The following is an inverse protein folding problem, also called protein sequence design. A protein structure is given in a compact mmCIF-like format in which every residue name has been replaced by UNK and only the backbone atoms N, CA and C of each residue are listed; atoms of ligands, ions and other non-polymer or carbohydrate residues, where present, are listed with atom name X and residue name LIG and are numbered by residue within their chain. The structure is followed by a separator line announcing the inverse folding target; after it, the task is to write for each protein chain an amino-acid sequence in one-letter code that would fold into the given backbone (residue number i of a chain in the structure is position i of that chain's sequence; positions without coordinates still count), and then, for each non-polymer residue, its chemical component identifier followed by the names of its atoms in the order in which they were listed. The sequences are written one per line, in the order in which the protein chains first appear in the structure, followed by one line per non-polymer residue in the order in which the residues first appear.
data_IF_642588602151
#
_entry.id   IF_642588602151
#
_cell.length_a   1.000
_cell.length_b   1.000
_cell.length_c   1.000
_cell.angle_alpha   90.00
_cell.angle_beta   90.00
_cell.angle_gamma   90.00
#
_symmetry.space_group_name_H-M   'P 1'
#
loop_
_entity.id
_entity.type
_entity.pdbx_description
1 polymer ?
#
# COMPACT_ATOMS: atom_id res chain seq x y z
N UNK A 1 -20.73 -21.12 -15.92
CA UNK A 1 -20.95 -19.66 -16.74
C UNK A 1 -21.77 -18.21 -16.76
N UNK A 2 -21.37 -16.97 -16.67
CA UNK A 2 -21.85 -15.77 -15.74
C UNK A 2 -23.13 -15.72 -16.70
N UNK A 3 -23.75 -16.38 -17.53
CA UNK A 3 -25.17 -15.42 -17.78
C UNK A 3 -26.06 -16.38 -17.04
N UNK A 4 -26.13 -17.38 -16.54
CA UNK A 4 -27.16 -17.85 -15.34
C UNK A 4 -27.56 -16.89 -14.02
N UNK A 5 -26.97 -15.93 -13.89
CA UNK A 5 -26.78 -14.56 -13.00
C UNK A 5 -27.25 -13.53 -13.27
N UNK A 6 -28.06 -13.03 -14.78
CA UNK A 6 -28.37 -11.73 -15.12
C UNK A 6 -27.78 -10.94 -15.37
N UNK A 7 -26.20 -11.25 -15.82
CA UNK A 7 -25.39 -9.85 -15.72
C UNK A 7 -24.90 -9.69 -17.46
N UNK A 8 -24.95 -8.45 -17.56
CA UNK A 8 -25.08 -8.39 -19.19
C UNK A 8 -23.83 -7.06 -19.18
N UNK A 9 -22.79 -7.78 -20.13
CA UNK A 9 -21.38 -6.55 -20.14
C UNK A 9 -21.91 -5.44 -21.21
N UNK A 10 -21.59 -4.06 -20.34
CA UNK A 10 -21.42 -2.85 -20.83
C UNK A 10 -20.19 -2.32 -21.55
N UNK A 11 -20.41 -1.38 -22.56
CA UNK A 11 -19.46 -0.92 -23.57
C UNK A 11 -18.13 -0.31 -22.49
N UNK A 12 -18.38 -0.11 -21.38
CA UNK A 12 -17.73 1.00 -20.25
C UNK A 12 -16.86 -0.06 -19.22
N UNK A 13 -17.67 -1.52 -19.07
CA UNK A 13 -16.72 -2.47 -18.27
C UNK A 13 -17.18 -3.96 -18.86
N UNK A 14 -16.06 -4.39 -20.10
CA UNK A 14 -16.49 -5.25 -20.64
C UNK A 14 -15.62 -6.67 -20.24
N UNK A 15 -15.44 -6.44 -19.24
CA UNK A 15 -14.79 -8.25 -18.36
C UNK A 15 -14.85 -7.49 -16.83
N UNK A 16 -15.20 -8.77 -16.13
CA UNK A 16 -15.51 -9.08 -14.37
C UNK A 16 -14.35 -8.54 -14.05
N UNK A 17 -13.60 -8.60 -13.92
CA UNK A 17 -12.09 -7.59 -13.60
C UNK A 17 -12.59 -6.09 -13.51
N UNK A 18 -12.89 -5.73 -15.13
CA UNK A 18 -12.95 -4.06 -14.86
C UNK A 18 -14.48 -3.59 -13.95
N UNK A 19 -14.97 -4.40 -13.93
CA UNK A 19 -16.61 -4.61 -13.04
C UNK A 19 -16.37 -4.51 -11.69
N UNK A 20 -15.62 -5.48 -11.33
CA UNK A 20 -14.87 -5.40 -9.92
C UNK A 20 -14.50 -4.38 -9.48
N UNK A 21 -13.22 -3.86 -9.87
CA UNK A 21 -12.88 -2.55 -9.88
C UNK A 21 -13.91 -1.74 -9.48
N UNK A 22 -14.98 -1.09 -10.60
CA UNK A 22 -15.66 -0.51 -10.52
C UNK A 22 -16.69 -0.15 -9.30
N UNK A 23 -16.62 -1.49 -8.72
CA UNK A 23 -17.33 -1.87 -7.70
C UNK A 23 -16.51 -1.68 -6.27
N UNK A 24 -15.52 -2.19 -6.30
CA UNK A 24 -14.26 -1.86 -5.35
C UNK A 24 -13.99 -0.35 -4.85
N UNK A 25 -13.70 0.85 -6.23
CA UNK A 25 -14.03 1.98 -5.77
C UNK A 25 -14.88 2.66 -5.36
N UNK A 26 -15.89 2.14 -5.31
CA UNK A 26 -17.58 2.59 -4.27
C UNK A 26 -17.72 2.09 -2.87
N UNK A 27 -16.73 0.48 -3.29
CA UNK A 27 -17.05 0.13 -1.48
C UNK A 27 -15.46 0.82 -0.69
N UNK A 28 -14.91 1.37 -1.59
CA UNK A 28 -13.63 2.30 -0.50
C UNK A 28 -14.30 3.24 -0.63
N UNK A 29 -14.57 3.87 -1.22
CA UNK A 29 -15.79 5.59 -0.55
C UNK A 29 -16.62 5.03 0.70
N UNK A 30 -16.91 4.22 0.81
CA UNK A 30 -18.07 3.43 1.82
C UNK A 30 -17.80 2.80 3.19
N UNK A 31 -16.35 2.14 2.88
CA UNK A 31 -15.96 1.88 4.25
C UNK A 31 -15.35 3.13 5.24
N UNK A 32 -15.95 3.90 5.53
CA UNK A 32 -15.74 4.91 7.02
C UNK A 32 -16.46 4.53 8.05
N UNK A 33 -15.81 3.29 8.62
CA UNK A 33 -16.89 2.64 9.93
C UNK A 33 -15.75 1.85 10.26
N UNK A 34 -15.55 1.52 11.85
CA UNK A 34 -15.35 0.91 12.72
C UNK A 34 -14.32 0.10 13.12
N UNK A 35 -13.38 0.25 13.85
CA UNK A 35 -11.88 -0.55 14.03
C UNK A 35 -12.62 -2.34 15.33
N UNK A 36 -12.54 -2.74 14.81
CA UNK A 36 -13.08 -3.83 15.60
C UNK A 36 -11.79 -4.46 16.58
N UNK A 37 -12.22 -4.12 17.66
CA UNK A 37 -11.13 -4.46 19.02
C UNK A 37 -11.28 -5.73 19.35
N UNK A 38 -10.04 -6.70 18.65
CA UNK A 38 -9.64 -7.87 18.91
C UNK A 38 -8.53 -8.38 20.48
N UNK A 39 -9.26 -8.65 21.34
CA UNK A 39 -7.84 -8.52 22.62
C UNK A 39 -7.21 -9.51 22.46
N UNK A 40 -5.73 -9.06 22.06
CA UNK A 40 -4.28 -9.70 21.52
C UNK A 40 -3.15 -9.02 22.56
N UNK A 41 -3.34 -9.32 23.65
CA UNK A 41 -2.83 -8.87 24.64
C UNK A 41 -1.15 -9.70 24.96
N UNK A 42 -0.90 -10.78 24.24
CA UNK A 42 -0.09 -11.43 24.32
C UNK A 42 1.42 -10.75 23.07
N UNK A 43 1.31 -10.48 21.73
CA UNK A 43 1.55 -10.26 21.01
C UNK A 43 2.40 -9.23 20.98
N UNK A 44 1.52 -7.69 21.23
CA UNK A 44 1.65 -6.58 21.60
C UNK A 44 2.63 -6.73 22.47
N UNK A 45 3.18 -7.34 23.37
CA UNK A 45 4.38 -6.91 24.54
C UNK A 45 5.69 -7.18 23.91
N UNK A 46 5.95 -8.25 23.38
CA UNK A 46 6.86 -8.93 22.57
C UNK A 46 7.06 -8.05 20.91
N UNK A 47 6.21 -7.15 20.63
CA UNK A 47 6.23 -6.30 19.47
C UNK A 47 6.82 -4.62 20.10
N UNK A 48 5.92 -4.28 21.56
CA UNK A 48 6.21 -3.48 22.18
C UNK A 48 8.04 -3.67 23.05
N UNK A 49 8.66 -4.58 23.63
CA UNK A 49 9.55 -4.90 23.94
C UNK A 49 11.00 -4.78 22.79
N UNK A 50 10.88 -5.59 21.62
CA UNK A 50 11.42 -5.09 20.72
C UNK A 50 11.37 -3.69 20.10
N UNK A 51 10.05 -3.16 19.65
CA UNK A 51 10.84 -1.71 19.58
C UNK A 51 11.50 -1.00 20.35
N UNK A 52 11.54 -0.74 21.85
CA UNK A 52 11.77 -0.35 22.75
C UNK A 52 13.23 -0.75 22.49
N UNK A 53 13.98 -1.44 22.39
CA UNK A 53 14.96 -2.02 21.88
C UNK A 53 16.09 -1.40 20.77
N UNK A 54 15.00 -1.29 19.96
CA UNK A 54 15.45 -0.23 18.66
C UNK A 54 15.20 1.13 19.10
N UNK A 55 15.18 1.48 20.44
CA UNK A 55 15.04 3.02 20.70
C UNK A 55 13.96 3.90 19.96
N UNK A 56 12.69 3.26 19.47
CA UNK A 56 11.68 3.83 18.14
C UNK A 56 10.50 3.12 18.95
N UNK A 57 9.46 3.39 17.88
CA UNK A 57 7.82 2.98 18.15
C UNK A 57 7.78 2.70 16.78
N UNK A 58 6.87 1.74 16.67
CA UNK A 58 5.92 1.11 15.31
C UNK A 58 5.77 2.10 14.65
N UNK A 59 4.66 2.84 15.33
CA UNK A 59 4.19 3.99 14.73
C UNK A 59 5.01 5.15 14.26
N UNK A 60 6.33 5.26 15.09
CA UNK A 60 6.69 6.54 14.67
C UNK A 60 7.79 5.80 12.88
N UNK A 61 7.80 4.80 13.28
CA UNK A 61 9.14 3.72 11.97
C UNK A 61 7.82 3.79 10.97
N UNK A 62 6.31 3.31 11.11
CA UNK A 62 5.65 3.52 9.92
C UNK A 62 5.48 4.87 9.51
N UNK A 63 4.76 5.95 10.81
CA UNK A 63 5.43 7.51 9.94
C UNK A 63 6.54 7.84 8.89
N UNK A 64 7.40 7.74 9.67
CA UNK A 64 9.02 8.06 9.09
C UNK A 64 8.93 7.42 6.96
N UNK A 65 8.42 5.88 7.54
CA UNK A 65 8.22 5.22 6.19
C UNK A 65 7.29 5.67 5.38
N UNK A 66 6.06 5.96 5.78
CA UNK A 66 4.89 6.65 4.65
C UNK A 66 5.22 8.17 4.31
N UNK A 67 6.15 8.55 5.27
CA UNK A 67 6.92 10.54 4.85
C UNK A 67 7.43 9.94 3.86
N UNK A 68 8.74 9.17 4.08
CA UNK A 68 9.53 8.64 2.99
C UNK A 68 8.98 7.67 1.68
N UNK A 69 7.96 7.48 1.54
CA UNK A 69 7.19 6.73 0.42
C UNK A 69 6.66 8.15 -0.49
N UNK A 70 6.11 9.48 0.32
CA UNK A 70 5.24 9.96 -0.26
C UNK A 70 6.39 11.11 -0.87
N UNK A 71 7.21 11.36 -0.39
CA UNK A 71 8.42 12.14 -1.19
C UNK A 71 9.31 11.17 -1.73
N UNK A 72 9.29 10.20 -2.07
CA UNK A 72 9.35 9.24 -3.38
C UNK A 72 8.49 9.40 -4.77
N UNK A 73 7.38 9.52 -4.12
CA UNK A 73 5.92 9.49 -4.84
C UNK A 73 6.18 10.64 -5.72
N UNK A 74 6.33 11.65 -5.03
CA UNK A 74 6.79 12.79 -5.93
C UNK A 74 8.06 13.31 -6.52
N UNK A 75 8.70 12.74 -6.24
CA UNK A 75 10.11 12.31 -7.07
C UNK A 75 9.91 11.53 -7.83
N UNK A 76 8.92 10.37 -7.86
CA UNK A 76 8.48 9.78 -9.31
C UNK A 76 9.94 8.87 -9.10
N UNK A 77 10.19 7.87 -7.83
CA UNK A 77 11.11 7.09 -8.10
C UNK A 77 10.78 6.12 -6.98
N UNK A 78 11.51 4.91 -7.04
CA UNK A 78 11.04 3.51 -6.20
C UNK A 78 12.47 3.66 -5.06
N UNK A 79 11.90 3.35 -4.05
CA UNK A 79 13.10 2.99 -3.05
C UNK A 79 13.05 1.10 -2.74
N UNK A 80 14.70 1.26 -2.19
CA UNK A 80 14.57 0.58 -1.33
C UNK A 80 13.99 0.24 0.01
N UNK A 81 14.43 -0.96 0.69
CA UNK A 81 14.03 -1.42 2.35
C UNK A 81 15.42 -0.21 3.02
N UNK A 82 16.37 -0.28 2.49
CA UNK A 82 17.37 0.88 3.33
C UNK A 82 17.23 1.73 3.13
N UNK A 83 16.76 2.72 2.28
CA UNK A 83 15.70 4.22 2.37
C UNK A 83 14.81 3.94 2.98
N UNK A 84 14.00 3.28 3.28
CA UNK A 84 12.94 3.14 4.52
C UNK A 84 13.60 3.27 5.96
N UNK A 85 14.36 2.24 5.94
CA UNK A 85 14.95 2.07 7.35
C UNK A 85 15.92 3.09 7.60
N UNK A 86 16.50 3.69 6.93
CA UNK A 86 17.55 4.93 7.49
C UNK A 86 16.47 6.03 7.63
N UNK A 87 15.64 6.34 6.60
CA UNK A 87 14.66 7.35 7.25
C UNK A 87 14.17 7.41 8.32
N UNK A 88 13.91 5.89 9.31
CA UNK A 88 13.27 5.38 10.23
C UNK A 88 14.19 5.65 11.42
N UNK A 89 15.67 5.88 11.14
CA UNK A 89 16.88 5.74 12.00
C UNK A 89 17.31 4.39 12.28
N UNK A 90 16.67 3.18 11.93
CA UNK A 90 17.06 2.25 11.83
C UNK A 90 17.88 1.64 10.99
N UNK A 91 19.02 0.35 11.47
CA UNK A 91 19.52 -0.55 10.76
C UNK A 91 18.43 -1.40 9.34
N UNK A 92 19.38 -1.00 8.08
CA UNK A 92 18.24 -2.37 7.14
C UNK A 92 18.41 -4.15 7.91
N UNK A 93 19.10 -4.23 8.85
CA UNK A 93 18.98 -5.68 9.36
C UNK A 93 18.30 -6.10 10.48
N UNK A 94 18.04 -4.92 10.69
CA UNK A 94 17.23 -4.55 12.41
C UNK A 94 15.66 -5.27 12.23
N UNK A 95 15.68 -5.72 11.11
CA UNK A 95 14.24 -6.02 11.04
C UNK A 95 14.08 -6.89 9.67
N UNK A 96 13.54 -8.14 10.37
CA UNK A 96 12.99 -9.68 9.89
C UNK A 96 11.80 -9.05 8.92
N UNK A 97 11.94 -9.71 7.79
CA UNK A 97 10.78 -9.34 6.51
C UNK A 97 9.55 -9.59 7.06
N UNK A 98 9.18 -10.43 7.81
CA UNK A 98 7.92 -10.05 8.54
C UNK A 98 7.31 -9.12 9.27
N UNK A 99 7.98 -8.72 9.96
CA UNK A 99 8.77 -7.09 10.22
C UNK A 99 8.15 -5.83 9.56
N UNK A 100 8.97 -5.86 8.33
CA UNK A 100 9.41 -5.11 7.07
C UNK A 100 7.63 -5.13 6.31
N UNK A 101 7.27 -6.38 6.09
CA UNK A 101 5.91 -6.57 5.97
C UNK A 101 4.50 -6.12 7.24
N UNK A 102 4.75 -6.03 7.88
CA UNK A 102 4.02 -5.38 8.98
C UNK A 102 3.95 -3.66 9.38
N UNK A 103 5.17 -3.42 8.59
CA UNK A 103 5.49 -2.06 8.37
C UNK A 103 4.74 -1.33 7.14
N UNK A 104 4.87 -2.09 6.28
CA UNK A 104 4.37 -1.70 4.51
C UNK A 104 2.67 -1.58 5.19
N UNK A 105 2.27 -2.81 5.78
CA UNK A 105 0.71 -2.87 5.33
C UNK A 105 -0.15 -1.75 6.46
N UNK A 106 1.08 -1.61 7.79
CA UNK A 106 0.21 -0.26 8.54
C UNK A 106 0.43 1.06 7.35
N UNK A 107 1.30 1.33 7.10
CA UNK A 107 1.65 2.08 6.26
C UNK A 107 0.74 2.72 5.22
N UNK A 108 -0.41 1.19 4.27
CA UNK A 108 -1.20 1.46 3.51
C UNK A 108 -3.01 1.24 4.21
N UNK A 109 -2.41 0.67 5.72
CA UNK A 109 -4.08 1.04 6.42
C UNK A 109 -4.49 2.44 6.25
N UNK A 110 -5.85 2.63 6.45
CA UNK A 110 -6.97 3.22 6.26
C UNK A 110 -6.24 4.79 6.17
N UNK A 111 -5.35 5.18 5.97
CA UNK A 111 -4.67 6.73 5.75
C UNK A 111 -4.46 7.68 5.19
N UNK A 112 -4.36 7.00 3.66
CA UNK A 112 -4.06 7.24 2.43
C UNK A 112 -5.37 8.40 1.77
N UNK A 113 -5.45 9.45 1.96
CA UNK A 113 -6.62 10.07 1.12
C UNK A 113 -7.19 9.70 -0.18
N UNK A 114 -5.71 9.58 -1.11
CA UNK A 114 -5.85 9.16 -2.32
C UNK A 114 -5.63 7.68 -2.29
N UNK A 115 -6.19 6.33 -1.76
CA UNK A 115 -6.46 5.20 -1.67
C UNK A 115 -5.61 4.41 -2.53
N UNK A 116 -4.30 4.81 -2.64
CA UNK A 116 -3.15 4.45 -3.28
C UNK A 116 -2.25 3.47 -2.57
N UNK A 117 -1.91 2.75 -3.11
CA UNK A 117 -0.55 2.05 -2.60
C UNK A 117 0.33 2.08 -2.28
N UNK A 118 0.85 3.16 -1.08
CA UNK A 118 2.74 3.76 -1.84
C UNK A 118 3.85 1.98 -1.74
N UNK A 119 3.42 1.40 -0.88
CA UNK A 119 3.82 0.20 -0.71
C UNK A 119 4.67 -0.35 -1.73
N UNK A 120 3.71 -0.17 -3.20
CA UNK A 120 3.88 -0.54 -4.58
C UNK A 120 5.04 0.44 -4.99
N UNK A 121 5.99 1.24 -4.32
CA UNK A 121 6.69 2.00 -4.40
C UNK A 121 8.15 1.26 -4.02
N UNK A 122 8.05 0.21 -3.07
CA UNK A 122 9.17 -0.03 -2.19
C UNK A 122 9.51 -1.15 -3.44
N UNK A 123 10.88 -1.50 -4.12
CA UNK A 123 11.53 -2.41 -4.69
C UNK A 123 12.95 -3.25 -4.06
N UNK A 124 12.59 -4.63 -4.17
CA UNK A 124 13.93 -5.41 -3.67
C UNK A 124 14.90 -5.17 -4.70
N UNK A 125 16.03 -5.99 -4.61
CA UNK A 125 16.94 -5.72 -5.56
C UNK A 125 16.62 -6.21 -6.96
N UNK A 126 16.98 -5.53 -7.96
CA UNK A 126 17.06 -5.49 -9.40
C UNK A 126 15.55 -5.12 -9.51
N UNK A 127 15.09 -4.38 -9.25
CA UNK A 127 13.70 -3.78 -9.50
C UNK A 127 12.27 -4.61 -9.21
N UNK A 128 12.68 -5.93 -8.54
CA UNK A 128 11.46 -6.32 -8.62
C UNK A 128 10.87 -5.92 -7.48
N UNK A 129 9.40 -6.43 -7.15
CA UNK A 129 8.66 -6.36 -6.21
C UNK A 129 9.34 -7.16 -4.70
N UNK A 130 8.80 -6.68 -3.75
CA UNK A 130 9.70 -7.21 -2.62
C UNK A 130 8.70 -8.69 -2.39
N UNK A 131 9.70 -9.26 -1.49
CA UNK A 131 8.86 -10.77 -1.67
C UNK A 131 7.27 -11.22 -0.97
N UNK A 132 7.64 -9.82 0.08
CA UNK A 132 6.61 -10.27 0.77
C UNK A 132 4.79 -9.24 -0.14
N UNK A 133 5.29 -8.81 -1.04
CA UNK A 133 4.34 -7.79 -1.87
C UNK A 133 2.67 -8.82 -1.78
N UNK A 134 2.73 -9.89 -1.99
CA UNK A 134 0.91 -10.81 -2.28
C UNK A 134 0.71 -10.52 -0.49
N UNK A 135 1.56 -10.89 0.18
CA UNK A 135 1.10 -10.84 1.58
C UNK A 135 0.69 -9.34 1.91
N UNK A 136 1.52 -8.78 1.84
CA UNK A 136 0.87 -7.01 1.95
C UNK A 136 -0.82 -6.76 1.12
N UNK A 137 -1.19 -7.47 -0.16
CA UNK A 137 -2.12 -6.88 -0.61
C UNK A 137 -3.11 -8.51 0.02
N UNK A 138 -2.94 -9.04 0.33
CA UNK A 138 -3.70 -10.03 1.33
C UNK A 138 -4.38 -9.64 2.70
N UNK A 139 -3.55 -8.53 3.26
CA UNK A 139 -3.41 -8.25 4.47
C UNK A 139 -4.53 -7.22 4.74
N UNK A 140 -4.06 -6.53 3.39
CA UNK A 140 -4.90 -5.22 2.80
C UNK A 140 -6.35 -5.76 2.43
N UNK A 141 -7.03 -6.88 2.71
CA UNK A 141 -7.96 -7.31 1.51
C UNK A 141 -8.04 -6.79 0.18
N UNK A 142 -7.18 -7.13 -0.88
CA UNK A 142 -6.41 -6.73 -1.72
C UNK A 142 -6.33 -7.90 -2.58
N UNK A 143 -6.59 -8.27 -4.31
CA UNK A 143 -6.16 -9.53 -5.13
C UNK A 143 -5.21 -9.74 -4.66
N UNK A 144 -5.06 -10.96 -4.02
CA UNK A 144 -3.91 -11.70 -3.71
C UNK A 144 -3.13 -13.11 -4.45
N UNK A 145 -2.74 -13.94 -4.17
CA UNK A 145 -2.56 -15.18 -4.84
C UNK A 145 -2.30 -14.87 -6.02
N UNK A 146 -1.49 -13.99 -6.88
CA UNK A 146 -1.36 -13.50 -8.37
C UNK A 146 -0.32 -14.18 -8.47
N UNK A 147 -0.19 -14.58 -10.28
CA UNK A 147 1.63 -15.12 -10.38
C UNK A 147 2.18 -14.08 -10.86
N UNK A 148 3.51 -14.34 -10.80
CA UNK A 148 4.99 -13.04 -10.75
C UNK A 148 4.70 -12.00 -11.95
N UNK A 149 3.68 -12.46 -12.86
CA UNK A 149 3.72 -11.60 -13.83
C UNK A 149 2.59 -10.68 -13.58
N UNK A 150 1.24 -11.14 -13.02
CA UNK A 150 0.41 -10.76 -12.67
C UNK A 150 0.64 -9.67 -11.82
N UNK A 151 1.06 -9.94 -10.70
CA UNK A 151 1.62 -9.35 -9.27
C UNK A 151 2.37 -7.95 -9.44
N UNK A 152 3.88 -8.57 -11.10
CA UNK A 152 4.25 -6.97 -11.56
C UNK A 152 3.84 -6.07 -11.69
N UNK A 153 2.56 -6.12 -12.88
CA UNK A 153 1.65 -5.72 -13.54
C UNK A 153 0.58 -4.93 -12.50
N UNK A 154 0.18 -5.83 -11.72
CA UNK A 154 -0.49 -5.11 -10.67
C UNK A 154 0.47 -3.90 -9.73
N UNK A 155 1.31 -4.24 -9.37
CA UNK A 155 2.37 -3.55 -8.90
C UNK A 155 2.77 -2.47 -9.72
N UNK A 156 3.24 -2.39 -10.82
CA UNK A 156 3.51 -1.00 -11.66
C UNK A 156 2.12 -0.32 -11.81
N UNK A 157 0.86 -0.64 -12.23
CA UNK A 157 -0.13 -0.02 -12.02
C UNK A 157 -0.43 0.53 -10.63
N UNK A 158 -0.32 0.06 -9.95
CA UNK A 158 -0.45 1.20 -8.32
C UNK A 158 0.27 2.08 -7.83
N UNK A 159 2.13 1.81 -8.18
CA UNK A 159 3.23 2.57 -8.64
C UNK A 159 2.47 3.94 -9.12
N UNK A 160 2.04 3.76 -11.01
CA UNK A 160 1.51 4.60 -11.73
C UNK A 160 0.37 5.59 -10.43
N UNK A 161 -0.34 4.89 -10.04
CA UNK A 161 -1.32 5.77 -9.41
C UNK A 161 -0.94 6.63 -8.16
N UNK A 162 0.04 5.90 -7.43
CA UNK A 162 0.76 6.54 -6.51
C UNK A 162 1.35 8.19 -6.69
N UNK A 163 2.33 7.64 -8.37
CA UNK A 163 2.94 8.74 -8.76
C UNK A 163 2.04 10.09 -9.05
N UNK A 164 0.89 9.51 -9.97
CA UNK A 164 -0.35 10.53 -9.90
C UNK A 164 -0.56 10.92 -8.89
N UNK A 165 -0.97 10.69 -7.92
CA UNK A 165 -1.23 10.86 -6.55
C UNK A 165 -0.82 12.24 -6.16
N UNK A 166 0.55 11.96 -5.83
CA UNK A 166 1.70 12.77 -5.04
C UNK A 166 2.41 13.78 -6.39
N UNK A 167 2.01 13.61 -7.50
CA UNK A 167 2.93 14.61 -8.41
C UNK A 167 2.43 15.91 -8.35
N UNK A 168 3.20 16.50 -8.43
CA UNK A 168 3.04 18.03 -7.99
C UNK A 168 2.37 18.81 -9.10
N UNK A 169 2.28 18.48 -9.77
CA UNK A 169 1.38 19.14 -10.89
C UNK A 169 -0.71 18.35 -11.06
N UNK A 170 -0.40 17.69 -9.81
CA UNK A 170 -2.26 17.32 -9.16
C UNK A 170 -2.61 17.85 -8.12
N UNK A 171 -1.85 18.96 -7.12
CA UNK A 171 -2.16 19.95 -6.50
C UNK A 171 -2.62 21.32 -7.41
N UNK A 172 -2.86 21.41 -8.51
CA UNK A 172 -3.22 22.56 -8.94
C UNK A 172 -5.04 22.48 -9.65
N UNK A 173 -5.51 23.12 -8.61
CA UNK A 173 -6.73 23.61 -8.87
C UNK A 173 -6.99 24.95 -9.75
N UNK A 174 -8.28 24.49 -10.30
CA UNK A 174 -8.50 25.26 -11.59
C UNK A 174 -8.27 26.86 -12.06
N UNK A 175 -6.71 27.33 -12.31
CA UNK A 175 -6.62 28.85 -12.33
C UNK A 175 -8.21 29.39 -13.46
N UNK A 176 -9.79 29.35 -12.96
CA UNK A 176 -10.46 30.61 -13.70
C UNK A 176 -9.78 31.92 -13.26
N UNK A 177 -9.54 32.90 -14.51
CA UNK A 177 -9.25 34.28 -14.60
C UNK A 177 -8.77 34.26 -15.68
N UNK A 178 -9.52 35.10 -16.52
CA UNK A 178 -10.28 36.45 -16.98
C UNK A 178 -10.72 36.46 -18.29
#
# INVERSE_FOLDING_TARGET
MLAELGWVPDATTPTVEAAWWAASGRAYAQHTGTPQSVPAARPAEEDRTHWSKLGTTKAAVVDAARRALIDAARRQVCVGWHTLAAAAGLKPTDLSDKAREAILVAVDSPTSPHGVLLSSLVVASEHTPVPYFDSILKRLGRPHGLRPIELGQFRKREQSLAFAAYSPTSTAAPNERT
#
